data_IF_546104436341
#
_entry.id   IF_546104436341
#
_cell.length_a   1.000
_cell.length_b   1.000
_cell.length_c   1.000
_cell.angle_alpha   90.00
_cell.angle_beta   90.00
_cell.angle_gamma   90.00
#
_symmetry.space_group_name_H-M   'P 1'
#
loop_
_entity.id
_entity.type
_entity.pdbx_description
1 polymer ?
#
# COMPACT_ATOMS: atom_id res chain seq x y z
N UNK A 1 -14.14 -13.84 -5.81
CA UNK A 1 -12.89 -13.89 -5.62
C UNK A 1 -12.71 -12.88 -4.62
N UNK A 2 -12.14 -13.08 -3.59
CA UNK A 2 -11.75 -11.90 -2.71
C UNK A 2 -10.56 -11.35 -2.85
N UNK A 3 -10.36 -10.59 -3.63
CA UNK A 3 -9.18 -9.80 -3.47
C UNK A 3 -8.84 -8.60 -2.63
N UNK A 4 -7.97 -9.13 -1.90
CA UNK A 4 -7.38 -8.28 -1.05
C UNK A 4 -6.02 -7.56 -1.62
N UNK A 5 -6.23 -6.22 -2.09
CA UNK A 5 -5.31 -5.65 -2.52
C UNK A 5 -4.11 -4.52 -2.05
N UNK A 6 -4.69 -4.78 -0.35
CA UNK A 6 -3.79 -4.57 0.83
C UNK A 6 -3.54 -5.24 1.57
N UNK A 7 -2.52 -5.95 1.58
CA UNK A 7 -2.06 -6.71 2.75
C UNK A 7 -1.32 -6.26 3.67
N UNK A 8 -2.02 -6.36 5.76
CA UNK A 8 -1.43 -5.83 6.34
C UNK A 8 -0.24 -6.97 6.46
N UNK A 9 1.02 -6.06 6.34
CA UNK A 9 2.42 -6.11 7.25
C UNK A 9 2.72 -6.04 8.53
N UNK A 10 2.97 -7.29 9.12
CA UNK A 10 3.38 -7.25 10.90
C UNK A 10 4.65 -6.56 10.79
N UNK A 11 4.61 -5.44 11.38
CA UNK A 11 5.75 -4.34 11.51
C UNK A 11 6.82 -4.97 12.26
N UNK A 12 6.42 -5.43 13.33
CA UNK A 12 6.97 -6.18 14.49
C UNK A 12 7.90 -6.99 14.22
N UNK A 13 7.86 -7.89 12.96
CA UNK A 13 8.82 -8.98 12.69
C UNK A 13 9.63 -8.17 11.69
N UNK A 14 9.55 -6.87 11.20
CA UNK A 14 10.52 -6.34 10.32
C UNK A 14 11.74 -6.70 11.01
N UNK A 15 12.46 -6.07 9.87
CA UNK A 15 14.22 -5.82 9.99
C UNK A 15 14.24 -4.13 10.49
N UNK A 16 15.05 -3.90 11.74
CA UNK A 16 15.01 -2.57 12.10
C UNK A 16 16.23 -1.87 11.08
N UNK A 17 15.76 -0.66 10.54
CA UNK A 17 16.46 -0.22 9.67
C UNK A 17 17.81 0.41 9.50
N UNK A 18 18.54 0.53 11.26
CA UNK A 18 19.54 0.94 11.61
C UNK A 18 20.24 -0.03 11.94
N UNK A 19 19.75 -1.11 12.60
CA UNK A 19 21.31 -2.04 13.76
C UNK A 19 20.69 -3.59 12.91
N UNK A 20 19.17 -3.63 11.82
CA UNK A 20 19.38 -4.74 11.19
C UNK A 20 18.66 -5.95 11.93
N UNK A 21 18.22 -5.54 13.26
CA UNK A 21 17.95 -6.69 14.05
C UNK A 21 16.04 -7.38 13.89
N UNK A 22 16.35 -8.49 13.86
CA UNK A 22 14.39 -8.78 13.47
C UNK A 22 14.00 -8.97 14.58
N UNK A 23 12.33 -8.64 14.63
CA UNK A 23 11.76 -8.71 15.23
C UNK A 23 12.07 -7.90 16.77
N UNK A 24 12.62 -6.32 16.80
CA UNK A 24 13.00 -5.38 17.94
C UNK A 24 12.08 -4.75 17.70
N UNK A 25 10.99 -4.05 16.42
CA UNK A 25 10.37 -3.03 16.77
C UNK A 25 9.17 -3.26 17.67
N UNK A 26 8.85 -1.57 18.43
CA UNK A 26 7.57 -1.63 18.89
C UNK A 26 7.10 -0.42 18.44
N UNK A 27 5.57 -0.65 18.98
CA UNK A 27 4.64 0.19 18.52
C UNK A 27 5.08 1.53 19.79
N UNK A 28 5.36 2.88 19.66
CA UNK A 28 5.73 3.94 19.97
C UNK A 28 4.19 4.85 20.57
N UNK A 29 4.22 5.12 21.49
CA UNK A 29 2.99 6.49 21.88
C UNK A 29 3.23 7.26 21.64
N UNK A 30 2.12 7.32 20.57
CA UNK A 30 1.68 9.26 19.74
C UNK A 30 1.73 10.29 21.52
N UNK A 31 2.97 11.15 21.05
CA UNK A 31 2.81 12.10 22.19
C UNK A 31 2.08 13.39 21.58
N UNK A 32 2.54 13.73 20.49
CA UNK A 32 2.17 15.10 19.75
C UNK A 32 1.14 14.86 18.41
N UNK A 33 0.43 15.98 18.52
CA UNK A 33 -0.88 16.57 17.71
C UNK A 33 -0.47 16.00 16.13
N UNK A 34 0.89 16.00 15.64
CA UNK A 34 1.31 15.74 14.18
C UNK A 34 1.07 14.47 14.34
N UNK A 35 1.38 13.60 15.36
CA UNK A 35 1.59 12.11 15.57
C UNK A 35 -0.16 11.22 15.82
N UNK A 36 -0.84 12.45 15.76
CA UNK A 36 -2.35 11.94 16.12
C UNK A 36 -2.93 12.04 14.41
N UNK A 37 -2.47 12.39 13.52
CA UNK A 37 -2.87 12.90 12.44
C UNK A 37 -2.40 11.99 11.61
N UNK A 38 -0.97 11.52 11.74
CA UNK A 38 -0.05 10.40 10.98
C UNK A 38 -0.92 8.93 11.50
N UNK A 39 -1.85 8.78 12.80
CA UNK A 39 -1.90 7.87 12.98
C UNK A 39 -3.20 7.80 12.41
N UNK A 40 -3.88 8.43 12.26
CA UNK A 40 -5.36 8.36 11.26
C UNK A 40 -4.60 7.94 9.56
N UNK A 41 -3.62 8.53 9.14
CA UNK A 41 -2.82 8.07 8.16
C UNK A 41 -2.21 6.62 7.77
N UNK A 42 -2.53 5.97 8.71
CA UNK A 42 -1.87 4.35 9.01
C UNK A 42 -0.72 4.23 9.28
N UNK A 43 -0.02 5.57 9.10
CA UNK A 43 1.49 5.63 9.45
C UNK A 43 1.78 5.60 11.27
N UNK A 44 1.97 4.54 11.70
CA UNK A 44 1.97 4.25 13.65
C UNK A 44 3.46 4.59 13.74
N UNK A 45 4.40 5.41 14.57
CA UNK A 45 5.69 5.54 14.76
C UNK A 45 5.74 4.35 15.94
N UNK A 46 7.04 3.50 15.28
CA UNK A 46 8.12 2.52 15.90
C UNK A 46 9.36 2.94 16.53
N UNK A 47 9.43 2.13 17.72
CA UNK A 47 10.73 2.46 17.99
C UNK A 47 11.40 0.50 18.34
N UNK A 48 12.81 0.74 17.97
CA UNK A 48 13.74 0.12 18.26
C UNK A 48 13.91 -0.30 20.09
N UNK A 49 14.03 -1.48 20.41
CA UNK A 49 14.72 -1.90 22.00
C UNK A 49 16.26 -2.06 21.57
N UNK A 50 16.49 -2.25 20.39
CA UNK A 50 17.83 -2.66 20.76
C UNK A 50 19.14 -1.86 20.26
N UNK A 51 18.48 -0.57 19.43
CA UNK A 51 19.16 0.25 18.95
C UNK A 51 18.64 1.99 19.53
N UNK A 52 17.60 2.20 20.17
CA UNK A 52 16.72 3.38 19.99
C UNK A 52 16.29 3.70 18.82
N UNK A 53 16.27 3.22 17.91
CA UNK A 53 15.68 4.11 16.78
C UNK A 53 14.27 4.18 16.69
N UNK A 54 13.88 5.34 16.16
CA UNK A 54 12.61 5.58 15.99
C UNK A 54 12.54 6.55 14.97
N UNK A 55 11.42 5.53 14.03
CA UNK A 55 10.65 6.37 12.90
C UNK A 55 8.98 5.55 12.34
N UNK A 56 9.18 6.44 11.26
CA UNK A 56 7.63 5.68 11.39
C UNK A 56 7.75 4.86 10.06
N UNK A 57 6.93 3.55 10.21
CA UNK A 57 6.69 2.95 9.15
C UNK A 57 5.55 2.57 8.52
N UNK A 58 5.64 2.38 7.40
CA UNK A 58 4.24 2.10 6.60
C UNK A 58 3.75 0.36 6.96
N UNK A 59 2.60 -0.03 7.51
CA UNK A 59 2.26 -1.36 8.00
C UNK A 59 1.49 -2.02 6.65
N UNK A 60 1.05 -1.22 5.26
CA UNK A 60 0.53 -2.26 4.21
C UNK A 60 1.96 -2.34 3.04
N UNK A 61 1.90 -3.57 2.63
CA UNK A 61 2.29 -4.09 1.06
C UNK A 61 1.13 -4.20 0.51
N UNK A 62 1.68 -3.36 -0.50
CA UNK A 62 0.69 -3.40 -2.28
C UNK A 62 1.17 -4.51 -2.86
N UNK A 63 0.05 -5.74 -3.22
CA UNK A 63 0.29 -6.81 -3.66
C UNK A 63 0.76 -6.68 -5.01
N UNK A 64 2.06 -7.68 -5.30
CA UNK A 64 2.27 -7.63 -7.07
C UNK A 64 1.17 -7.89 -8.01
N UNK A 65 0.28 -8.52 -7.47
CA UNK A 65 -0.84 -8.98 -8.48
C UNK A 65 -1.50 -7.29 -9.17
N UNK A 66 -1.65 -6.45 -8.27
CA UNK A 66 -2.51 -5.46 -8.14
C UNK A 66 -2.01 -4.23 -9.33
N UNK A 67 -0.59 -4.71 -9.89
CA UNK A 67 -0.18 -3.83 -10.96
C UNK A 67 -0.97 -4.46 -12.15
N UNK A 68 -1.07 -5.65 -12.70
CA UNK A 68 -1.30 -7.02 -13.49
C UNK A 68 -3.26 -6.34 -13.40
N UNK A 69 -3.70 -6.84 -12.37
CA UNK A 69 -5.21 -6.32 -12.58
C UNK A 69 -5.47 -4.67 -12.86
N UNK A 70 -4.62 -4.15 -12.32
CA UNK A 70 -4.77 -2.68 -12.99
C UNK A 70 -4.89 -2.20 -14.44
N UNK A 71 -3.89 -3.34 -15.19
CA UNK A 71 -3.52 -3.05 -16.32
C UNK A 71 -4.25 -3.81 -17.49
N UNK A 72 -5.23 -4.76 -16.93
CA UNK A 72 -6.57 -5.92 -17.37
C UNK A 72 -7.32 -4.81 -17.97
N UNK A 73 -7.68 -4.01 -16.31
CA UNK A 73 -9.25 -3.19 -16.48
C UNK A 73 -8.44 -2.04 -17.48
N UNK A 74 -7.69 -1.65 -17.39
CA UNK A 74 -7.56 -0.35 -18.74
C UNK A 74 -7.12 -1.25 -20.09
N UNK A 75 -6.85 -2.40 -20.09
CA UNK A 75 -6.99 -3.37 -21.54
C UNK A 75 -8.64 -3.49 -21.76
N UNK A 76 -9.50 -3.48 -21.26
CA UNK A 76 -10.83 -4.20 -21.05
C UNK A 76 -11.30 -2.71 -21.51
N UNK A 77 -11.21 -1.38 -20.78
CA UNK A 77 -11.77 -0.47 -20.70
C UNK A 77 -11.29 0.14 -22.53
N UNK A 78 -10.41 0.10 -22.82
CA UNK A 78 -9.45 0.83 -24.38
C UNK A 78 -10.24 -0.03 -25.15
N UNK A 79 -10.57 -1.59 -25.05
CA UNK A 79 -11.21 -2.31 -26.25
C UNK A 79 -12.53 -2.19 -25.94
N UNK A 80 -13.06 -1.79 -25.32
CA UNK A 80 -14.77 -1.82 -24.93
C UNK A 80 -14.71 -0.35 -26.07
N UNK A 81 -13.91 0.89 -25.58
CA UNK A 81 -14.59 2.16 -26.32
C UNK A 81 -13.81 2.00 -27.33
N UNK A 82 -12.74 1.49 -28.17
CA UNK A 82 -12.64 1.25 -29.59
C UNK A 82 -13.90 0.39 -30.58
N UNK A 83 -13.92 -0.53 -29.17
CA UNK A 83 -15.57 -1.59 -30.56
C UNK A 83 -16.40 -0.27 -30.47
N UNK A 84 -16.91 0.08 -29.20
CA UNK A 84 -17.86 1.49 -29.84
C UNK A 84 -17.58 2.45 -30.86
N UNK A 85 -16.63 3.12 -30.84
CA UNK A 85 -16.27 3.79 -31.97
C UNK A 85 -16.30 3.16 -33.12
N UNK A 86 -16.09 2.00 -33.47
CA UNK A 86 -16.04 1.06 -34.49
C UNK A 86 -17.26 0.84 -35.48
N UNK A 87 -18.21 0.75 -34.11
CA UNK A 87 -19.57 0.85 -34.74
C UNK A 87 -20.38 1.76 -34.62
N UNK A 88 -20.20 3.25 -33.99
CA UNK A 88 -20.97 4.37 -34.29
C UNK A 88 -20.40 4.73 -35.65
N UNK A 89 -18.99 4.41 -35.85
CA UNK A 89 -18.49 4.58 -37.51
C UNK A 89 -19.33 4.31 -38.86
N UNK A 90 -19.72 2.86 -38.46
CA UNK A 90 -20.25 1.77 -39.24
C UNK A 90 -21.53 2.30 -39.10
N UNK A 91 -22.41 2.61 -38.69
CA UNK A 91 -23.91 3.13 -38.50
C UNK A 91 -23.88 4.54 -38.98
N UNK A 92 -23.27 5.29 -38.66
CA UNK A 92 -23.26 6.48 -39.56
C UNK A 92 -22.77 7.14 -41.04
N UNK A 93 -21.74 6.36 -41.17
CA UNK A 93 -20.97 6.03 -42.61
C UNK A 93 -22.02 5.11 -43.32
#
# INVERSE_FOLDING_TARGET
MNLRLFIRKNVQLARCPNCGKIAALRRSRTRNAAEKILKKIKLSPYFCQSCGWRGKIFSYKISKNFFQLILLYIFLMILSAYIVQKFLKSYFD
#
